data_IF_589976106881
#
_entry.id   IF_589976106881
#
_cell.length_a   1.000
_cell.length_b   1.000
_cell.length_c   1.000
_cell.angle_alpha   90.00
_cell.angle_beta   90.00
_cell.angle_gamma   90.00
#
_symmetry.space_group_name_H-M   'P 1'
#
loop_
_entity.id
_entity.type
_entity.pdbx_description
1 polymer ?
#
# COMPACT_ATOMS: atom_id res chain seq x y z
N UNK A 1 -8.07 18.75 -4.94
CA UNK A 1 -7.59 19.97 -3.66
C UNK A 1 -8.12 19.11 -3.08
N UNK A 2 -6.78 18.60 -2.18
CA UNK A 2 -6.93 18.34 -0.11
C UNK A 2 -7.46 19.13 0.75
N UNK A 3 -8.81 18.73 1.10
CA UNK A 3 -9.13 19.07 2.00
C UNK A 3 -8.85 18.87 3.74
N UNK A 4 -9.47 19.81 4.43
CA UNK A 4 -8.98 19.02 6.39
C UNK A 4 -9.29 17.68 6.23
N UNK A 5 -10.41 17.18 6.12
CA UNK A 5 -10.31 15.80 5.94
C UNK A 5 -9.38 15.38 5.50
N UNK A 6 -9.37 15.11 4.03
CA UNK A 6 -8.10 15.04 3.47
C UNK A 6 -6.85 14.64 4.06
N UNK A 7 -6.41 16.09 4.68
CA UNK A 7 -5.21 16.24 5.43
C UNK A 7 -5.20 15.07 6.58
N UNK A 8 -6.31 14.98 7.40
CA UNK A 8 -6.57 13.76 8.22
C UNK A 8 -6.26 12.69 8.47
N UNK A 9 -6.58 12.65 7.29
CA UNK A 9 -6.35 11.06 6.53
C UNK A 9 -5.13 10.60 6.14
N UNK A 10 -4.44 11.75 5.37
CA UNK A 10 -3.16 11.45 4.78
C UNK A 10 -2.44 11.37 6.08
N UNK A 11 -2.49 12.26 7.78
CA UNK A 11 -1.75 12.27 8.74
C UNK A 11 -1.60 10.63 9.73
N UNK A 12 -3.18 10.03 9.56
CA UNK A 12 -3.43 8.88 9.92
C UNK A 12 -2.88 7.10 9.27
N UNK A 13 -2.75 7.58 7.72
CA UNK A 13 -2.45 6.65 7.01
C UNK A 13 -0.67 6.67 6.42
N UNK A 14 -0.60 7.80 6.33
CA UNK A 14 0.98 7.61 5.97
C UNK A 14 2.20 8.44 6.91
N UNK A 15 1.88 9.24 7.85
CA UNK A 15 2.09 10.12 8.60
C UNK A 15 2.51 11.19 8.05
N UNK A 16 2.04 11.90 6.90
CA UNK A 16 1.45 13.60 6.31
C UNK A 16 1.25 14.41 7.07
N UNK A 17 2.03 15.36 7.34
CA UNK A 17 1.40 16.59 7.62
C UNK A 17 1.46 17.86 6.76
N UNK A 18 2.01 16.99 5.38
CA UNK A 18 2.22 18.55 4.18
C UNK A 18 2.66 17.48 3.12
N UNK A 19 3.47 18.14 1.77
CA UNK A 19 3.61 17.30 0.87
C UNK A 19 4.82 16.14 1.46
N UNK A 20 4.57 15.04 1.01
CA UNK A 20 5.77 14.33 1.05
C UNK A 20 7.40 14.56 0.91
N UNK A 21 8.11 14.30 1.26
CA UNK A 21 9.82 14.13 0.49
C UNK A 21 9.80 13.13 -0.37
N UNK A 22 10.78 13.24 -1.10
CA UNK A 22 11.24 11.90 -1.96
C UNK A 22 10.10 11.73 -3.58
N UNK A 23 9.77 10.70 -3.46
CA UNK A 23 9.15 9.62 -4.64
C UNK A 23 7.37 10.20 -3.82
N UNK A 24 6.59 10.52 -4.58
CA UNK A 24 5.08 10.29 -4.61
C UNK A 24 4.07 9.99 -4.91
N UNK A 25 2.79 9.79 -4.83
CA UNK A 25 1.60 9.55 -5.91
C UNK A 25 0.60 9.11 -4.50
N UNK A 26 0.07 10.95 -4.36
CA UNK A 26 -1.43 11.24 -3.69
C UNK A 26 -1.90 10.83 -4.91
N UNK A 27 -3.03 9.58 -4.20
CA UNK A 27 -4.43 9.13 -5.06
C UNK A 27 -5.65 9.72 -4.11
N UNK A 28 -6.82 10.35 -4.89
CA UNK A 28 -7.72 10.89 -4.05
C UNK A 28 -9.27 10.72 -5.02
N UNK A 29 -10.06 9.91 -4.13
CA UNK A 29 -11.20 9.80 -5.18
C UNK A 29 -11.34 9.20 -6.59
N UNK A 30 -10.29 8.11 -7.12
CA UNK A 30 -9.83 7.63 -8.26
C UNK A 30 -8.77 8.55 -9.23
N UNK A 31 -8.77 9.49 -8.61
CA UNK A 31 -7.86 10.34 -9.17
C UNK A 31 -6.22 10.57 -8.49
N UNK A 32 -5.66 11.26 -9.22
CA UNK A 32 -4.01 11.52 -9.16
C UNK A 32 -4.22 12.71 -8.91
N UNK A 33 -4.07 12.97 -7.13
CA UNK A 33 -4.20 14.21 -6.93
C UNK A 33 -2.80 15.30 -6.97
N UNK A 34 -1.84 14.29 -6.92
CA UNK A 34 -0.34 14.71 -6.59
C UNK A 34 0.45 13.70 -7.04
N UNK A 35 1.74 13.95 -8.24
CA UNK A 35 2.97 12.96 -8.30
C UNK A 35 3.81 13.65 -7.97
N UNK A 36 5.21 12.84 -7.77
CA UNK A 36 6.70 13.42 -7.72
C UNK A 36 7.38 12.32 -7.66
N UNK A 37 8.50 12.45 -8.82
CA UNK A 37 9.67 11.68 -9.32
C UNK A 37 10.45 12.09 -8.52
N UNK A 38 11.74 11.00 -8.37
CA UNK A 38 13.18 11.72 -7.93
C UNK A 38 14.03 11.37 -8.99
N UNK A 39 15.41 11.33 -8.94
CA UNK A 39 16.30 11.06 -9.59
C UNK A 39 16.51 8.94 -9.99
N UNK A 40 16.07 8.97 -9.01
CA UNK A 40 16.67 7.08 -8.50
C UNK A 40 14.57 6.69 -8.84
N UNK A 41 13.94 7.30 -8.26
CA UNK A 41 12.46 6.36 -7.99
C UNK A 41 11.11 7.31 -9.28
N UNK A 42 11.32 6.79 -10.23
CA UNK A 42 10.40 6.99 -11.46
C UNK A 42 9.14 6.68 -11.09
N UNK A 43 7.86 7.15 -11.04
CA UNK A 43 6.28 6.97 -10.80
C UNK A 43 5.70 7.23 -12.09
N UNK A 44 5.63 6.73 -12.93
CA UNK A 44 4.21 6.59 -14.31
C UNK A 44 3.01 6.01 -13.95
N UNK A 45 2.06 6.71 -14.74
CA UNK A 45 0.74 5.44 -14.64
C UNK A 45 0.74 4.96 -15.69
N UNK A 46 0.22 3.25 -15.50
CA UNK A 46 -0.13 2.17 -15.65
C UNK A 46 -0.53 2.94 -17.37
N UNK A 47 0.03 1.65 -18.20
CA UNK A 47 -0.28 1.78 -19.67
C UNK A 47 -1.10 0.31 -20.32
N UNK A 48 -0.84 -0.53 -19.59
CA UNK A 48 -1.91 -1.58 -19.93
C UNK A 48 -3.52 -1.76 -19.93
N UNK A 49 -3.89 -0.60 -19.61
CA UNK A 49 -5.05 -0.15 -19.54
C UNK A 49 -5.72 0.05 -18.16
N UNK A 50 -5.22 -0.75 -16.88
CA UNK A 50 -5.20 -1.07 -16.06
C UNK A 50 -5.39 0.55 -15.19
N UNK A 51 -6.03 0.80 -13.74
CA UNK A 51 -6.00 1.72 -13.06
C UNK A 51 -5.01 1.76 -12.38
N UNK A 52 -3.91 2.70 -11.92
CA UNK A 52 -3.22 2.48 -11.00
C UNK A 52 -1.34 2.96 -11.41
N UNK A 53 -0.39 2.79 -11.32
CA UNK A 53 0.37 3.16 -11.24
C UNK A 53 2.06 1.98 -11.32
N UNK A 54 3.06 2.17 -12.29
CA UNK A 54 4.41 1.40 -11.99
C UNK A 54 5.54 2.63 -11.01
N UNK A 55 5.54 1.93 -10.47
CA UNK A 55 6.93 2.34 -9.39
C UNK A 55 8.34 1.90 -9.84
N UNK A 56 9.39 2.57 -10.75
CA UNK A 56 10.78 2.18 -10.74
C UNK A 56 11.70 2.62 -9.94
N UNK A 57 12.24 1.72 -9.61
CA UNK A 57 13.57 2.33 -8.40
C UNK A 57 14.84 1.70 -9.09
N UNK A 58 15.81 2.44 -9.18
CA UNK A 58 17.33 1.99 -10.13
C UNK A 58 17.66 1.62 -9.24
N UNK A 59 18.36 0.78 -9.69
CA UNK A 59 20.16 -0.40 -9.14
C UNK A 59 20.58 0.45 -8.29
N UNK A 60 21.12 0.18 -7.11
CA UNK A 60 21.94 0.87 -6.35
C UNK A 60 21.38 2.09 -5.47
N UNK A 61 19.57 2.19 -5.19
CA UNK A 61 19.22 3.34 -4.72
C UNK A 61 19.48 3.01 -3.22
N UNK A 62 19.96 3.95 -2.69
CA UNK A 62 20.14 3.72 -0.90
C UNK A 62 19.10 5.07 -0.23
N UNK A 63 18.40 4.48 0.72
CA UNK A 63 17.72 5.29 1.69
C UNK A 63 16.59 6.57 1.10
N UNK A 64 16.34 6.02 -0.08
CA UNK A 64 15.15 7.00 -0.30
C UNK A 64 13.90 6.46 -0.06
N UNK A 65 12.84 7.31 0.07
CA UNK A 65 11.47 6.68 0.32
C UNK A 65 10.33 6.93 -0.90
N UNK A 66 9.66 6.07 -0.76
CA UNK A 66 8.12 6.51 -1.98
C UNK A 66 7.16 6.41 -1.10
N UNK A 67 5.97 7.26 -1.11
CA UNK A 67 5.24 7.23 -1.20
C UNK A 67 3.81 7.20 -1.46
N UNK A 68 2.78 6.14 -1.27
CA UNK A 68 1.60 6.32 -2.52
C UNK A 68 0.54 5.82 -1.65
N UNK A 69 -0.08 7.05 -0.20
CA UNK A 69 -1.27 7.10 -0.12
C UNK A 69 -2.21 7.08 -1.09
N UNK A 70 -3.59 7.06 -0.40
CA UNK A 70 -4.54 6.44 -1.29
C UNK A 70 -6.30 7.24 -0.51
N UNK A 71 -6.76 8.11 -0.57
CA UNK A 71 -8.06 8.78 -0.14
C UNK A 71 -9.18 9.03 -0.90
N UNK A 72 -9.95 8.34 -0.27
CA UNK A 72 -11.61 7.60 -0.51
C UNK A 72 -12.51 9.05 0.33
N UNK A 73 -12.81 9.80 -0.04
CA UNK A 73 -13.58 10.93 0.71
C UNK A 73 -15.33 10.70 -0.25
N UNK A 74 -15.66 10.53 -0.88
CA UNK A 74 -16.65 9.84 -2.07
C UNK A 74 -17.52 8.72 -1.36
N UNK A 75 -18.52 8.83 -0.82
CA UNK A 75 -19.80 8.07 -0.39
C UNK A 75 -19.90 7.07 -1.74
N UNK A 76 -20.09 5.93 -1.52
CA UNK A 76 -20.18 4.90 -2.84
C UNK A 76 -18.98 4.87 -3.87
N UNK A 77 -18.13 5.05 -3.48
CA UNK A 77 -17.09 5.07 -5.13
C UNK A 77 -16.70 3.44 -4.12
N UNK A 78 -16.55 3.07 -5.23
CA UNK A 78 -15.76 1.23 -5.49
C UNK A 78 -14.92 1.79 -7.01
N UNK A 79 -13.75 1.03 -6.14
CA UNK A 79 -12.54 1.45 -6.80
C UNK A 79 -11.45 -0.35 -6.66
N UNK A 80 -10.71 -0.09 -7.94
CA UNK A 80 -9.88 -1.66 -7.90
C UNK A 80 -8.29 -0.97 -8.63
N UNK A 81 -7.01 -0.95 -7.98
CA UNK A 81 -5.85 -0.12 -8.30
C UNK A 81 -4.48 -1.00 -8.31
N UNK A 82 -4.02 -0.73 -9.78
CA UNK A 82 -2.75 -1.83 -9.28
C UNK A 82 -1.66 -0.80 -9.39
N UNK A 83 -0.52 -1.40 -8.67
CA UNK A 83 0.47 -0.49 -8.21
C UNK A 83 1.70 -1.76 -8.77
N UNK A 84 2.44 -1.58 -9.29
CA UNK A 84 3.42 -2.63 -9.42
C UNK A 84 4.96 -1.72 -9.45
N UNK A 85 6.23 -2.30 -8.42
CA UNK A 85 7.16 -2.33 -7.58
C UNK A 85 8.15 -2.84 -8.62
N UNK A 86 8.96 -2.63 -9.26
CA UNK A 86 10.11 -2.63 -9.68
C UNK A 86 11.38 -1.97 -8.97
N UNK A 87 11.83 -2.88 -8.27
CA UNK A 87 13.02 -2.73 -7.53
C UNK A 87 14.08 -3.08 -7.57
N UNK A 88 15.39 -2.30 -8.16
CA UNK A 88 16.40 -2.63 -8.60
C UNK A 88 17.39 -3.59 -7.96
N UNK A 89 18.63 -4.00 -8.68
CA UNK A 89 19.28 -4.73 -7.80
C UNK A 89 20.26 -3.76 -6.63
N UNK A 90 20.50 -4.46 -5.23
CA UNK A 90 21.36 -3.46 -4.84
C UNK A 90 21.02 -1.91 -4.27
N UNK A 91 19.63 -2.26 -3.70
CA UNK A 91 18.79 -0.98 -3.40
C UNK A 91 18.79 -1.25 -1.86
N UNK A 92 18.51 -0.02 -0.96
CA UNK A 92 17.68 -0.44 0.60
C UNK A 92 16.87 0.57 0.43
N UNK A 93 15.41 0.84 0.58
CA UNK A 93 14.43 1.57 0.42
C UNK A 93 13.31 1.41 1.25
N UNK A 94 12.59 2.45 1.35
CA UNK A 94 11.18 2.53 2.35
C UNK A 94 10.12 2.89 1.16
N UNK A 95 9.07 1.86 0.84
CA UNK A 95 7.85 2.20 0.43
C UNK A 95 6.68 2.54 2.08
N UNK A 96 6.15 3.64 1.63
CA UNK A 96 4.68 3.77 2.55
C UNK A 96 3.64 3.82 1.28
N UNK A 97 2.77 3.19 2.14
CA UNK A 97 1.39 3.09 1.76
C UNK A 97 0.08 3.31 2.39
N UNK A 98 -0.48 3.37 2.24
CA UNK A 98 -2.08 3.94 2.94
C UNK A 98 -3.33 3.83 2.23
N UNK A 99 -4.33 3.53 2.93
CA UNK A 99 -6.02 3.76 2.43
C UNK A 99 -6.63 4.73 3.52
N UNK A 100 -6.98 5.86 3.64
CA UNK A 100 -7.91 5.89 4.01
C UNK A 100 -9.41 6.68 3.77
N UNK A 101 -10.45 6.14 4.34
CA UNK A 101 -12.24 6.59 3.93
C UNK A 101 -12.33 7.13 4.91
N UNK A 102 -13.25 8.16 4.39
CA UNK A 102 -14.12 8.95 5.21
C UNK A 102 -15.66 8.78 4.13
N UNK A 103 -16.31 8.51 4.82
CA UNK A 103 -17.51 7.82 4.63
C UNK A 103 -18.53 8.80 4.31
N UNK A 104 -18.94 9.62 4.02
CA UNK A 104 -19.79 10.93 4.61
C UNK A 104 -21.35 10.97 3.87
N UNK A 105 -21.83 9.65 4.03
CA UNK A 105 -23.04 8.70 2.98
C UNK A 105 -23.23 7.24 3.69
N UNK A 106 -24.50 7.16 3.13
CA UNK A 106 -24.85 5.86 3.75
C UNK A 106 -24.69 4.78 2.47
N UNK A 107 -23.69 4.78 1.48
CA UNK A 107 -23.76 3.97 0.77
C UNK A 107 -22.17 3.27 0.90
N UNK A 108 -21.67 2.02 0.29
CA UNK A 108 -20.56 1.42 0.65
C UNK A 108 -19.56 2.31 -0.30
N UNK A 109 -18.29 2.44 0.61
CA UNK A 109 -17.02 2.97 0.02
C UNK A 109 -16.24 2.15 -0.29
N UNK A 110 -15.63 1.66 -1.18
CA UNK A 110 -14.37 0.66 -1.35
C UNK A 110 -13.11 0.56 -1.92
N UNK A 111 -12.03 0.12 -1.33
CA UNK A 111 -11.02 0.09 -1.98
C UNK A 111 -10.85 -0.82 -2.18
N UNK A 112 -10.32 -1.47 -3.12
CA UNK A 112 -9.54 -3.04 -3.59
C UNK A 112 -7.84 -2.48 -4.05
N UNK A 113 -6.74 -2.30 -3.62
CA UNK A 113 -5.74 -2.47 -4.23
C UNK A 113 -4.93 -3.57 -4.22
N UNK A 114 -4.09 -3.84 -5.32
CA UNK A 114 -3.33 -4.79 -5.80
C UNK A 114 -1.98 -4.24 -6.25
N UNK A 115 -1.02 -4.61 -4.85
CA UNK A 115 0.47 -4.30 -4.98
C UNK A 115 1.19 -5.56 -5.38
N UNK A 116 1.88 -5.37 -6.38
CA UNK A 116 2.99 -6.44 -6.76
C UNK A 116 4.68 -5.75 -6.96
N UNK A 117 5.53 -6.37 -6.32
CA UNK A 117 6.71 -6.42 -5.90
C UNK A 117 7.56 -7.37 -6.51
N UNK A 118 8.17 -6.61 -7.76
CA UNK A 118 9.34 -7.12 -8.23
C UNK A 118 10.62 -7.13 -7.58
N UNK A 119 11.45 -7.30 -6.35
CA UNK A 119 12.54 -6.82 -5.76
C UNK A 119 13.83 -7.70 -6.11
N UNK A 120 15.08 -6.55 -6.82
CA UNK A 120 16.23 -7.63 -7.03
C UNK A 120 16.98 -8.19 -6.53
N UNK A 121 17.77 -8.47 -7.06
CA UNK A 121 18.88 -9.13 -5.83
C UNK A 121 19.60 -8.11 -5.19
N UNK A 122 20.09 -8.71 -3.79
CA UNK A 122 20.95 -7.90 -2.44
C UNK A 122 20.04 -6.82 -2.27
N UNK A 123 18.79 -6.42 -2.36
CA UNK A 123 17.99 -5.11 -2.01
C UNK A 123 16.92 -5.25 -0.49
N UNK A 124 17.01 -4.98 0.39
CA UNK A 124 16.21 -4.57 1.14
C UNK A 124 15.08 -3.22 0.93
N UNK A 125 14.19 -4.29 1.21
CA UNK A 125 13.12 -3.30 0.99
C UNK A 125 12.20 -3.54 2.50
N UNK A 126 11.76 -2.05 3.34
CA UNK A 126 10.81 -1.72 4.02
C UNK A 126 9.40 -1.35 3.70
N UNK A 127 8.22 -2.23 3.76
CA UNK A 127 7.02 -1.47 3.27
C UNK A 127 5.97 -1.34 4.60
N UNK A 128 5.69 -0.09 4.58
CA UNK A 128 4.59 -0.19 5.78
C UNK A 128 3.07 0.33 4.94
N UNK A 129 2.42 -0.28 5.73
CA UNK A 129 0.93 0.08 5.26
C UNK A 129 0.03 0.43 6.47
N UNK A 130 -1.00 1.37 6.45
CA UNK A 130 -2.12 1.25 7.34
C UNK A 130 -3.16 1.71 6.71
N UNK A 131 -4.35 1.55 7.08
CA UNK A 131 -5.96 1.45 6.84
C UNK A 131 -6.31 2.18 7.85
N UNK A 132 -7.13 3.04 7.55
CA UNK A 132 -7.76 3.78 8.28
C UNK A 132 -9.06 4.30 7.60
N UNK A 133 -10.79 3.95 8.66
CA UNK A 133 -11.68 4.29 8.10
C UNK A 133 -12.37 5.00 9.46
N UNK A 134 -13.60 6.40 8.97
CA UNK A 134 -14.58 6.60 9.33
C UNK A 134 -15.23 7.31 8.80
N UNK A 135 -16.91 7.49 10.06
CA UNK A 135 -18.23 7.85 9.07
C UNK A 135 -18.18 9.16 9.20
N UNK A 136 -18.99 9.91 8.44
CA UNK A 136 -19.14 11.31 9.23
C UNK A 136 -20.79 10.87 10.30
N UNK A 137 -20.51 11.91 11.17
CA UNK A 137 -21.37 11.84 12.07
C UNK A 137 -23.31 11.44 11.63
N UNK A 138 -23.31 10.65 12.10
CA UNK A 138 -24.97 9.90 11.80
C UNK A 138 -25.17 8.89 10.42
N UNK A 139 -24.11 8.96 10.09
CA UNK A 139 -23.81 8.51 8.49
C UNK A 139 -23.70 6.59 8.90
N UNK A 140 -24.17 5.60 8.27
CA UNK A 140 -23.92 4.60 8.34
C UNK A 140 -23.68 3.67 6.83
N UNK A 141 -23.02 4.27 6.16
CA UNK A 141 -22.31 3.48 4.99
C UNK A 141 -21.03 2.72 5.40
N UNK A 142 -20.86 1.66 4.66
CA UNK A 142 -19.78 0.38 5.07
C UNK A 142 -18.92 1.09 4.24
N UNK A 143 -17.79 0.85 5.09
CA UNK A 143 -15.76 1.06 4.35
C UNK A 143 -15.13 -0.39 4.38
N UNK A 144 -15.12 -0.89 3.20
CA UNK A 144 -14.56 -2.16 2.89
C UNK A 144 -13.28 -1.80 2.13
N UNK A 145 -12.04 -3.20 2.48
CA UNK A 145 -11.12 -2.79 1.92
C UNK A 145 -10.32 -4.00 1.37
N UNK A 146 -10.21 -4.55 0.04
CA UNK A 146 -9.41 -5.76 0.17
C UNK A 146 -8.15 -5.67 -0.57
N UNK A 147 -7.06 -5.43 0.74
CA UNK A 147 -5.98 -5.60 -0.43
C UNK A 147 -5.31 -6.55 -0.91
N UNK A 148 -4.57 -7.14 -2.04
CA UNK A 148 -3.90 -8.11 -1.81
C UNK A 148 -2.52 -7.44 -2.46
N UNK A 149 -1.57 -8.52 -1.93
CA UNK A 149 0.00 -8.37 -2.28
C UNK A 149 0.61 -9.61 -2.60
N UNK A 150 1.42 -9.26 -3.37
CA UNK A 150 2.45 -10.07 -4.17
C UNK A 150 3.56 -9.50 -4.25
N UNK A 151 4.66 -10.50 -3.72
CA UNK A 151 5.81 -10.21 -3.72
C UNK A 151 7.01 -11.44 -4.07
N UNK A 152 7.76 -10.72 -5.24
CA UNK A 152 8.52 -11.63 -5.77
C UNK A 152 10.37 -11.30 -5.27
N UNK A 153 10.75 -12.18 -4.66
CA UNK A 153 11.93 -11.85 -3.56
C UNK A 153 13.13 -12.15 -4.61
N UNK A 154 13.78 -11.63 -5.04
CA UNK A 154 15.37 -11.52 -5.59
C UNK A 154 16.76 -12.65 -4.69
N UNK A 155 17.68 -13.05 -5.52
CA UNK A 155 18.47 -13.50 -4.57
C UNK A 155 18.83 -12.88 -3.53
N UNK A 156 19.33 -13.24 -2.12
CA UNK A 156 19.67 -12.43 -1.38
C UNK A 156 19.22 -11.22 -0.62
N UNK A 157 17.59 -10.65 -1.24
CA UNK A 157 16.70 -9.67 -0.90
C UNK A 157 15.94 -9.60 0.36
N UNK A 158 15.47 -9.13 1.34
CA UNK A 158 15.06 -8.72 2.64
C UNK A 158 13.80 -7.60 2.09
N UNK A 159 13.04 -8.29 2.38
CA UNK A 159 11.54 -7.48 3.02
C UNK A 159 10.64 -7.12 4.34
N UNK A 160 10.90 -6.36 4.93
CA UNK A 160 10.20 -6.08 6.11
C UNK A 160 8.55 -5.54 6.09
N UNK A 161 7.73 -5.96 5.97
CA UNK A 161 6.31 -5.72 5.43
C UNK A 161 5.70 -5.56 7.09
N UNK A 162 5.45 -4.57 7.12
CA UNK A 162 4.47 -3.98 8.63
C UNK A 162 3.44 -3.33 8.20
N UNK A 163 2.18 -4.00 8.08
CA UNK A 163 0.91 -3.60 7.77
C UNK A 163 -0.26 -3.40 9.64
N UNK A 164 -0.82 -2.51 9.59
CA UNK A 164 -1.67 -2.28 10.13
C UNK A 164 -3.25 -1.55 10.01
N UNK A 165 -4.42 -2.44 10.22
CA UNK A 165 -5.47 -1.60 9.93
C UNK A 165 -6.16 -1.28 11.52
N UNK A 166 -6.37 0.01 11.36
CA UNK A 166 -6.05 0.92 12.50
C UNK A 166 -7.83 0.87 12.97
N UNK A 167 -8.84 0.71 12.15
CA UNK A 167 -10.08 1.31 12.98
C UNK A 167 -10.78 1.41 11.77
N UNK A 168 -12.30 1.46 11.70
CA UNK A 168 -13.58 1.85 10.94
C UNK A 168 -13.29 0.98 9.53
N UNK A 169 -12.95 0.13 9.18
CA UNK A 169 -13.24 -0.75 8.48
C UNK A 169 -13.96 -1.74 8.69
N UNK A 170 -15.30 -1.89 7.99
CA UNK A 170 -16.37 -2.65 8.12
C UNK A 170 -16.24 -4.34 7.62
N UNK A 171 -15.54 -4.13 6.75
CA UNK A 171 -14.99 -5.55 6.03
C UNK A 171 -13.77 -5.66 5.30
N UNK A 172 -12.53 -6.39 5.80
CA UNK A 172 -11.40 -6.72 4.78
C UNK A 172 -11.08 -7.89 4.77
N UNK A 173 -10.87 -8.69 3.35
CA UNK A 173 -10.67 -9.55 3.13
C UNK A 173 -8.95 -9.54 2.18
N UNK A 174 -7.78 -9.55 2.99
CA UNK A 174 -6.51 -9.78 2.96
C UNK A 174 -5.92 -10.69 1.67
N UNK A 175 -5.18 -10.76 0.74
CA UNK A 175 -4.49 -12.08 0.44
C UNK A 175 -2.90 -11.11 -0.01
N UNK A 176 -2.37 -11.90 0.65
CA UNK A 176 -0.56 -11.51 0.92
C UNK A 176 0.49 -12.81 0.33
N UNK A 177 0.72 -12.64 -0.82
CA UNK A 177 1.83 -14.21 -0.95
C UNK A 177 2.93 -13.66 -1.33
N UNK A 178 4.28 -14.40 -1.26
CA UNK A 178 5.06 -14.54 -1.32
C UNK A 178 5.89 -15.93 -2.06
N UNK A 179 7.24 -15.02 -2.91
CA UNK A 179 7.89 -15.77 -3.47
C UNK A 179 9.31 -16.15 -3.55
N UNK A 180 10.48 -16.86 -2.99
CA UNK A 180 11.11 -16.36 -1.56
C UNK A 180 12.44 -17.47 -2.59
N UNK A 181 13.51 -16.57 -3.40
CA UNK A 181 14.69 -16.87 -4.19
C UNK A 181 15.70 -17.75 -3.14
N UNK A 182 16.43 -18.05 -3.32
CA UNK A 182 17.91 -18.12 -2.48
C UNK A 182 18.41 -17.23 -1.41
N UNK A 183 18.45 -17.47 -0.56
CA UNK A 183 19.09 -16.63 0.37
C UNK A 183 18.16 -15.22 0.89
N UNK A 184 16.88 -14.95 0.16
CA UNK A 184 16.25 -14.56 0.39
C UNK A 184 15.51 -14.38 2.13
N UNK A 185 14.95 -13.40 2.25
CA UNK A 185 14.29 -13.46 3.73
C UNK A 185 12.86 -12.20 3.72
N UNK A 186 11.59 -12.77 4.30
CA UNK A 186 10.69 -12.12 4.73
C UNK A 186 10.32 -11.94 6.13
N UNK A 187 9.97 -10.82 6.28
CA UNK A 187 9.36 -10.54 7.89
C UNK A 187 8.02 -9.59 7.40
N UNK A 188 6.78 -9.78 8.24
CA UNK A 188 5.53 -9.77 8.02
C UNK A 188 5.00 -9.66 9.72
N UNK A 189 4.56 -8.10 9.82
CA UNK A 189 4.15 -8.03 10.86
C UNK A 189 2.63 -7.28 10.63
N UNK A 190 1.77 -7.89 10.91
CA UNK A 190 0.24 -7.28 10.40
C UNK A 190 -0.75 -7.03 11.64
N UNK A 191 -1.31 -6.22 11.74
CA UNK A 191 -2.40 -5.96 12.51
C UNK A 191 -3.79 -5.40 12.38
N UNK A 192 -4.62 -6.20 12.60
CA UNK A 192 -5.98 -6.48 12.15
C UNK A 192 -6.55 -5.60 13.44
N UNK A 193 -7.29 -4.34 14.45
CA UNK A 193 -8.41 -3.97 15.06
C UNK A 193 -9.37 -4.14 14.46
N UNK A 194 -10.84 -4.93 14.80
CA UNK A 194 -11.98 -4.72 14.38
C UNK A 194 -12.85 -4.36 15.68
N UNK A 195 -13.99 -3.97 15.43
CA UNK A 195 -14.37 -3.39 16.39
C UNK A 195 -16.22 -3.63 16.10
N UNK A 196 -17.33 -3.79 17.02
CA UNK A 196 -18.65 -4.09 16.89
C UNK A 196 -18.84 -5.82 16.04
N UNK A 197 -18.95 -5.41 14.81
CA UNK A 197 -19.35 -6.19 13.96
C UNK A 197 -18.38 -6.04 12.73
N UNK A 198 -17.60 -5.66 12.72
CA UNK A 198 -16.98 -5.38 11.70
C UNK A 198 -15.97 -6.73 11.49
N UNK A 199 -15.09 -7.03 10.35
CA UNK A 199 -14.92 -8.47 9.94
C UNK A 199 -13.68 -8.36 9.21
N UNK A 200 -12.50 -9.04 9.35
CA UNK A 200 -11.13 -9.14 8.65
C UNK A 200 -10.93 -10.67 9.10
N UNK A 201 -10.80 -10.86 7.19
CA UNK A 201 -10.20 -12.16 7.12
C UNK A 201 -8.99 -11.62 6.60
N UNK A 202 -7.59 -12.71 7.04
CA UNK A 202 -5.97 -12.41 6.03
C UNK A 202 -5.44 -14.27 5.63
N UNK A 203 -5.20 -14.18 4.72
CA UNK A 203 -4.90 -15.29 3.84
C UNK A 203 -3.56 -14.67 3.86
N UNK A 204 -2.43 -15.86 4.36
CA UNK A 204 -0.91 -15.22 3.94
C UNK A 204 -0.08 -16.62 3.45
N UNK A 205 0.27 -16.67 2.26
CA UNK A 205 1.01 -18.00 1.07
C UNK A 205 2.95 -17.25 1.46
N UNK A 206 3.83 -18.02 1.74
CA UNK A 206 4.61 -17.79 1.35
C UNK A 206 5.24 -18.86 0.99
N UNK A 207 6.42 -18.80 0.16
CA UNK A 207 7.07 -20.12 -0.88
C UNK A 207 8.18 -19.67 -0.97
N UNK A 208 9.32 -20.38 0.22
CA UNK A 208 10.78 -20.37 0.04
C UNK A 208 11.05 -21.58 -0.81
N UNK A 209 11.29 -20.34 -2.27
CA UNK A 209 11.81 -21.40 -3.63
C UNK A 209 13.64 -21.51 -3.56
N UNK A 210 14.22 -21.05 -2.33
CA UNK A 210 15.37 -20.95 -2.84
C UNK A 210 16.01 -21.59 -1.55
N UNK A 211 17.22 -22.13 -1.99
CA UNK A 211 18.65 -22.59 -0.62
C UNK A 211 18.52 -21.43 0.15
N UNK A 212 18.33 -21.82 1.70
CA UNK A 212 18.13 -20.99 2.60
C UNK A 212 17.34 -19.50 2.89
N UNK A 213 16.26 -19.88 1.98
CA UNK A 213 15.16 -18.81 1.78
C UNK A 213 14.53 -18.96 3.67
N UNK A 214 13.77 -17.72 3.97
CA UNK A 214 13.55 -17.77 5.50
C UNK A 214 12.26 -16.88 5.07
N UNK A 215 11.06 -16.94 6.11
CA UNK A 215 9.84 -16.05 5.99
C UNK A 215 9.19 -16.95 7.54
#
# INVERSE_FOLDING_TARGET
MITDIDAKLLEKIADLTGKPVGAFNIRKDSGCEARQSTEHIEITPKTDGKQGIDIRIKAGTKGEQCHIPVIISKTGLSELVYNDFYVGDDCDVEIVAGCGIHNSGCNESRHDGVHTFYIGKNSRVHYSEKHYGEDAPGETGRNVMNPQTIVHLGENSTMQMDTVQIRGIDSTKRDTRFYCEKGSEVVVTERLLTHGKQEAESDMHIELNGEDAKG
#
